data_IF_977741139646
#
_entry.id   IF_977741139646
#
_cell.length_a   1.000
_cell.length_b   1.000
_cell.length_c   1.000
_cell.angle_alpha   90.00
_cell.angle_beta   90.00
_cell.angle_gamma   90.00
#
_symmetry.space_group_name_H-M   'P 1'
#
loop_
_entity.id
_entity.type
_entity.pdbx_description
1 polymer ?
#
# COMPACT_ATOMS: atom_id res chain seq x y z
N UNK A 1 -12.90 -3.43 -21.43
CA UNK A 1 -12.61 -4.90 -21.11
C UNK A 1 -13.65 -5.07 -19.39
N UNK A 2 -14.64 -5.94 -19.57
CA UNK A 2 -15.28 -6.03 -18.24
C UNK A 2 -13.71 -6.70 -17.61
N UNK A 3 -13.84 -6.18 -15.81
CA UNK A 3 -13.04 -6.31 -14.93
C UNK A 3 -12.71 -8.30 -14.96
N UNK A 4 -13.55 -8.67 -15.09
CA UNK A 4 -14.27 -10.34 -14.43
C UNK A 4 -13.09 -11.68 -15.29
N UNK A 5 -12.61 -11.29 -16.59
CA UNK A 5 -11.75 -12.36 -16.74
C UNK A 5 -9.99 -11.94 -16.80
N UNK A 6 -9.51 -12.04 -16.02
CA UNK A 6 -8.02 -11.69 -16.34
C UNK A 6 -7.13 -13.17 -16.77
N UNK A 7 -6.96 -12.74 -18.26
CA UNK A 7 -6.20 -13.99 -19.16
C UNK A 7 -4.88 -13.45 -18.70
N UNK A 8 -4.37 -14.47 -18.30
CA UNK A 8 -2.84 -15.29 -17.74
C UNK A 8 -2.53 -15.69 -18.50
N UNK A 9 -2.89 -16.17 -19.78
CA UNK A 9 -2.53 -17.27 -21.27
C UNK A 9 -1.04 -16.56 -21.31
N UNK A 10 -0.59 -15.23 -21.50
CA UNK A 10 0.57 -14.72 -21.71
C UNK A 10 1.79 -14.56 -20.96
N UNK A 11 1.61 -15.54 -19.20
CA UNK A 11 2.84 -15.78 -18.87
C UNK A 11 2.85 -17.25 -18.94
N UNK A 12 4.03 -17.67 -19.50
CA UNK A 12 4.20 -18.95 -19.79
C UNK A 12 4.71 -19.99 -18.15
N UNK A 13 4.57 -21.29 -18.57
CA UNK A 13 4.99 -22.06 -17.33
C UNK A 13 6.10 -22.28 -16.60
N UNK A 14 7.27 -21.63 -17.49
CA UNK A 14 8.47 -21.45 -16.60
C UNK A 14 8.44 -20.29 -15.76
N UNK A 15 7.29 -19.60 -16.19
CA UNK A 15 7.33 -18.39 -15.39
C UNK A 15 6.71 -18.29 -13.87
N UNK A 16 5.83 -18.84 -13.96
CA UNK A 16 4.71 -18.69 -12.91
C UNK A 16 5.33 -19.27 -11.83
N UNK A 17 6.50 -19.10 -11.26
CA UNK A 17 7.29 -19.02 -9.91
C UNK A 17 7.06 -17.37 -9.43
N UNK A 18 7.50 -16.57 -10.35
CA UNK A 18 7.20 -15.02 -10.26
C UNK A 18 5.90 -14.55 -9.33
N UNK A 19 4.92 -15.30 -9.75
CA UNK A 19 3.50 -15.31 -9.08
C UNK A 19 3.28 -15.09 -7.31
N UNK A 20 4.12 -16.37 -7.01
CA UNK A 20 3.99 -16.80 -5.39
C UNK A 20 5.39 -15.45 -5.00
N UNK A 21 6.39 -15.38 -5.67
CA UNK A 21 7.23 -14.36 -5.31
C UNK A 21 6.61 -13.03 -5.16
N UNK A 22 5.70 -12.29 -6.06
CA UNK A 22 4.59 -11.50 -6.04
C UNK A 22 3.97 -10.73 -4.80
N UNK A 23 3.01 -12.34 -4.51
CA UNK A 23 2.26 -13.03 -3.72
C UNK A 23 2.99 -12.49 -2.15
N UNK A 24 4.22 -12.92 -2.16
CA UNK A 24 4.71 -13.08 -0.88
C UNK A 24 5.13 -11.32 -0.33
N UNK A 25 5.25 -10.69 -1.85
CA UNK A 25 5.26 -9.04 -1.88
C UNK A 25 4.00 -8.80 -0.99
N UNK A 26 3.04 -9.11 -2.10
CA UNK A 26 1.90 -8.41 -1.58
C UNK A 26 1.21 -8.85 0.24
N UNK A 27 1.55 -9.94 0.65
CA UNK A 27 1.59 -9.97 2.20
C UNK A 27 2.43 -9.39 2.70
N UNK A 28 3.33 -9.30 3.01
CA UNK A 28 4.55 -8.44 3.50
C UNK A 28 4.06 -6.77 3.19
N UNK A 29 3.61 -6.39 2.30
CA UNK A 29 2.79 -4.73 2.56
C UNK A 29 1.99 -5.42 3.30
N UNK A 30 1.21 -5.88 2.82
CA UNK A 30 -0.12 -5.77 3.70
C UNK A 30 0.46 -5.78 5.55
N UNK A 31 1.16 -6.92 5.89
CA UNK A 31 1.56 -7.18 7.14
C UNK A 31 2.43 -5.60 7.75
N UNK A 32 3.00 -4.97 6.94
CA UNK A 32 3.68 -3.53 6.92
C UNK A 32 3.00 -2.69 7.49
N UNK A 33 1.62 -2.93 7.04
CA UNK A 33 0.66 -1.69 6.78
C UNK A 33 -0.34 -2.05 7.91
N UNK A 34 -0.51 -2.84 8.54
CA UNK A 34 -1.51 -3.85 9.73
C UNK A 34 -0.29 -2.81 10.27
N UNK A 35 0.71 -3.04 10.90
CA UNK A 35 1.86 -2.96 11.71
C UNK A 35 1.87 -1.36 12.12
N UNK A 36 2.12 -0.25 10.92
CA UNK A 36 2.07 0.64 10.31
C UNK A 36 1.07 1.60 11.27
N UNK A 37 -0.60 0.56 11.21
CA UNK A 37 -1.88 1.03 11.78
C UNK A 37 -1.88 1.07 13.36
N UNK A 38 -1.12 -0.24 13.58
CA UNK A 38 -1.71 -0.65 14.90
C UNK A 38 -0.87 0.62 15.75
N UNK A 39 0.31 0.82 15.38
CA UNK A 39 1.47 1.94 16.11
C UNK A 39 0.87 3.56 15.73
N UNK A 40 0.09 3.87 14.72
CA UNK A 40 -0.55 5.22 14.58
C UNK A 40 -1.63 5.14 15.03
N UNK A 41 -2.24 3.60 15.28
CA UNK A 41 -3.79 3.83 16.42
C UNK A 41 -3.08 4.05 17.76
N UNK A 42 -1.98 3.72 18.58
CA UNK A 42 -1.78 3.88 19.53
C UNK A 42 -1.08 5.18 20.20
N UNK A 43 -1.02 6.29 19.86
CA UNK A 43 -0.72 7.64 19.69
C UNK A 43 0.62 7.52 19.30
N UNK A 44 1.11 8.17 18.25
CA UNK A 44 2.16 8.79 17.69
C UNK A 44 2.99 9.69 18.28
N UNK A 45 2.03 10.99 18.73
CA UNK A 45 2.35 12.07 18.92
C UNK A 45 1.67 11.93 20.41
N UNK A 46 2.49 12.50 21.25
CA UNK A 46 1.95 13.54 22.92
C UNK A 46 1.96 15.09 22.49
N UNK A 47 1.31 15.54 22.94
CA UNK A 47 1.17 16.59 23.18
C UNK A 47 1.16 17.85 24.12
N UNK A 48 1.50 18.51 24.10
CA UNK A 48 1.56 19.60 25.31
C UNK A 48 0.77 21.11 25.11
N UNK A 49 -0.03 21.75 25.71
CA UNK A 49 -0.50 22.93 25.67
C UNK A 49 0.85 24.33 25.98
N UNK A 50 1.28 24.82 25.59
CA UNK A 50 1.92 25.95 26.08
C UNK A 50 1.09 27.39 25.16
N UNK A 51 1.21 28.07 26.38
CA UNK A 51 0.66 29.52 26.19
C UNK A 51 1.13 30.29 26.08
N UNK A 52 0.94 31.46 24.90
CA UNK A 52 1.95 32.27 24.22
C UNK A 52 0.78 33.39 23.73
N UNK A 53 0.85 34.30 24.81
CA UNK A 53 0.26 35.66 25.09
C UNK A 53 -1.26 35.37 25.09
N UNK A 54 -1.95 35.56 24.11
CA UNK A 54 -3.52 35.29 23.40
C UNK A 54 -3.88 33.89 22.67
N UNK A 55 -2.66 33.39 22.50
CA UNK A 55 -3.06 32.03 22.15
C UNK A 55 -2.35 30.74 22.98
N UNK A 56 -3.23 30.21 22.86
CA UNK A 56 -2.67 28.31 22.84
C UNK A 56 -1.91 27.66 21.98
N UNK A 57 -0.67 27.54 21.80
CA UNK A 57 -0.17 26.42 20.73
C UNK A 57 -0.08 25.30 21.41
N UNK A 58 -0.35 24.03 20.44
CA UNK A 58 -0.29 22.58 20.95
C UNK A 58 1.22 22.15 20.37
N UNK A 59 1.80 22.23 21.13
CA UNK A 59 3.23 21.61 20.57
C UNK A 59 3.21 20.22 20.80
N UNK A 60 4.46 19.59 19.86
CA UNK A 60 5.36 18.31 19.88
C UNK A 60 5.55 17.90 21.48
N UNK A 61 5.42 17.18 22.22
CA UNK A 61 6.07 16.93 23.57
C UNK A 61 6.65 15.76 23.33
N UNK A 62 6.37 14.83 22.70
CA UNK A 62 7.27 13.23 22.22
C UNK A 62 6.87 13.02 20.79
N UNK A 63 8.11 12.32 20.70
CA UNK A 63 7.61 11.42 19.49
C UNK A 63 7.71 9.92 19.37
N UNK A 64 7.17 8.56 19.39
CA UNK A 64 7.05 7.24 19.86
C UNK A 64 7.82 7.02 18.78
N UNK A 65 9.13 5.88 19.33
CA UNK A 65 9.89 5.51 18.27
C UNK A 65 8.81 4.14 17.56
N UNK A 66 9.79 4.57 16.21
CA UNK A 66 9.10 3.71 14.76
C UNK A 66 9.39 2.39 15.03
N UNK A 67 8.05 1.25 15.39
CA UNK A 67 9.00 0.31 15.28
C UNK A 67 9.88 -0.33 14.43
N UNK A 68 10.62 -1.43 15.14
CA UNK A 68 12.08 -1.61 14.07
C UNK A 68 11.45 -2.82 13.27
N UNK A 69 10.43 -3.46 13.13
CA UNK A 69 10.14 -4.26 12.12
C UNK A 69 9.43 -3.83 10.97
N UNK A 70 8.90 -2.22 11.34
CA UNK A 70 8.79 -1.70 10.08
C UNK A 70 9.40 -1.27 8.69
N UNK A 71 10.81 -0.96 9.30
CA UNK A 71 11.79 -0.69 8.26
C UNK A 71 12.26 -1.71 7.52
N UNK A 72 12.21 -3.32 8.55
CA UNK A 72 13.03 -4.45 8.06
C UNK A 72 11.73 -4.90 6.93
N UNK A 73 10.41 -4.73 7.23
CA UNK A 73 9.10 -5.33 6.02
C UNK A 73 9.34 -4.27 4.77
N UNK A 74 9.90 -3.19 5.12
CA UNK A 74 10.04 -2.31 3.78
C UNK A 74 11.02 -3.03 2.89
N UNK A 75 12.38 -3.36 3.76
CA UNK A 75 13.35 -3.74 2.93
C UNK A 75 13.05 -5.55 2.44
N UNK A 76 12.57 -5.75 2.84
CA UNK A 76 11.94 -7.42 2.40
C UNK A 76 11.17 -7.42 1.40
N UNK A 77 10.56 -6.59 1.42
CA UNK A 77 9.35 -6.60 -0.06
C UNK A 77 10.06 -5.50 -1.01
N UNK A 78 10.76 -4.91 -0.85
CA UNK A 78 12.25 -4.06 -1.52
C UNK A 78 12.66 -5.05 -2.19
N UNK A 79 13.38 -5.95 -1.40
CA UNK A 79 14.51 -7.50 -1.89
C UNK A 79 13.62 -8.36 -2.87
N UNK A 80 12.53 -8.16 -2.20
CA UNK A 80 11.37 -9.04 -2.72
C UNK A 80 11.15 -8.82 -4.52
N UNK A 81 10.51 -7.69 -4.52
CA UNK A 81 10.52 -7.21 -5.88
C UNK A 81 11.48 -7.05 -6.74
N UNK A 82 12.51 -6.68 -6.20
CA UNK A 82 14.13 -6.83 -6.77
C UNK A 82 14.11 -8.56 -7.45
N UNK A 83 13.83 -9.31 -6.63
CA UNK A 83 14.14 -10.52 -6.67
C UNK A 83 13.52 -11.44 -7.51
N UNK A 84 12.10 -10.87 -7.69
CA UNK A 84 11.24 -11.41 -8.96
C UNK A 84 11.66 -10.65 -10.24
N UNK A 85 12.10 -9.41 -10.37
CA UNK A 85 12.34 -9.32 -11.69
C UNK A 85 14.42 -9.92 -11.91
N UNK A 86 15.25 -10.28 -11.30
CA UNK A 86 16.22 -10.94 -11.45
C UNK A 86 15.78 -12.46 -11.96
N UNK A 87 14.95 -13.60 -10.88
CA UNK A 87 14.13 -14.34 -10.96
C UNK A 87 13.76 -14.20 -12.60
N UNK A 88 12.80 -13.61 -12.77
CA UNK A 88 12.40 -14.02 -14.13
C UNK A 88 13.52 -13.50 -15.32
N UNK A 89 14.62 -12.46 -15.42
CA UNK A 89 15.36 -12.41 -16.39
C UNK A 89 16.05 -13.80 -16.30
N UNK A 90 16.36 -14.54 -15.44
CA UNK A 90 17.06 -15.74 -15.00
C UNK A 90 16.38 -16.80 -15.80
N UNK A 91 15.14 -16.89 -15.54
CA UNK A 91 14.14 -17.81 -16.59
C UNK A 91 14.18 -18.10 -18.12
N UNK A 92 14.16 -16.39 -18.37
CA UNK A 92 13.99 -15.92 -19.64
C UNK A 92 15.68 -16.12 -20.45
N UNK A 93 16.20 -16.38 -19.36
CA UNK A 93 17.97 -16.50 -20.19
C UNK A 93 18.17 -18.61 -20.38
N UNK A 94 17.60 -18.83 -19.04
CA UNK A 94 17.68 -20.44 -19.00
C UNK A 94 16.78 -20.89 -20.52
N UNK A 95 15.50 -20.38 -20.48
CA UNK A 95 14.45 -20.85 -21.51
C UNK A 95 15.30 -20.69 -22.90
N UNK A 96 15.46 -19.37 -22.78
CA UNK A 96 16.54 -19.16 -24.19
C UNK A 96 17.74 -19.96 -24.91
N UNK A 97 18.20 -20.47 -23.56
CA UNK A 97 19.23 -21.50 -24.13
C UNK A 97 19.01 -22.74 -24.07
N UNK A 98 17.67 -22.95 -23.81
CA UNK A 98 17.19 -24.82 -24.03
C UNK A 98 18.51 -25.76 -22.60
N UNK A 99 18.71 -25.03 -21.63
CA UNK A 99 19.44 -25.44 -20.42
C UNK A 99 19.53 -24.68 -19.69
N UNK A 100 19.55 -25.41 -18.39
CA UNK A 100 20.41 -24.59 -16.63
C UNK A 100 21.21 -24.18 -17.25
N UNK A 101 21.61 -22.95 -16.41
CA UNK A 101 22.72 -22.23 -16.07
C UNK A 101 23.73 -22.62 -15.23
N UNK A 102 25.23 -22.66 -15.30
CA UNK A 102 26.08 -22.67 -14.51
C UNK A 102 26.13 -21.91 -13.37
N UNK A 103 27.11 -22.05 -12.21
CA UNK A 103 26.89 -21.35 -11.24
C UNK A 103 27.64 -20.01 -11.67
N UNK A 104 28.38 -20.10 -12.46
CA UNK A 104 29.06 -19.15 -12.55
C UNK A 104 28.34 -18.09 -14.26
N UNK A 105 27.54 -18.53 -14.53
CA UNK A 105 26.50 -17.98 -15.49
C UNK A 105 25.23 -16.81 -14.97
N UNK A 106 24.81 -18.27 -13.77
CA UNK A 106 23.53 -17.68 -13.12
C UNK A 106 24.44 -16.43 -12.10
N UNK A 107 25.43 -16.38 -11.48
CA UNK A 107 25.92 -14.84 -10.82
C UNK A 107 25.89 -13.73 -11.45
N UNK A 108 26.36 -14.43 -13.46
CA UNK A 108 26.09 -13.18 -13.89
C UNK A 108 24.92 -12.07 -14.52
N UNK A 109 23.52 -13.02 -13.95
CA UNK A 109 22.45 -12.43 -14.50
C UNK A 109 21.92 -12.34 -13.25
N UNK A 110 21.57 -10.39 -13.40
CA UNK A 110 21.46 -9.12 -12.93
C UNK A 110 20.64 -8.14 -13.61
N UNK A 111 19.49 -7.35 -13.07
CA UNK A 111 18.78 -6.61 -13.79
C UNK A 111 19.80 -5.90 -13.60
N UNK A 112 20.32 -4.63 -14.69
CA UNK A 112 20.97 -3.05 -14.45
C UNK A 112 20.05 -2.25 -14.50
N UNK A 113 20.18 -1.10 -13.86
CA UNK A 113 19.78 -0.24 -13.31
C UNK A 113 20.43 1.17 -13.71
N UNK A 114 20.72 1.34 -14.93
CA UNK A 114 21.58 2.48 -15.53
C UNK A 114 21.07 3.75 -16.27
N UNK A 115 21.58 4.96 -15.46
CA UNK A 115 20.89 6.49 -15.74
C UNK A 115 21.81 6.90 -17.10
N UNK A 116 22.28 5.76 -18.07
CA UNK A 116 22.45 6.33 -19.32
C UNK A 116 23.07 5.18 -20.54
N UNK A 117 22.57 5.39 -21.73
CA UNK A 117 23.27 3.61 -22.35
C UNK A 117 24.48 3.66 -22.40
N UNK A 118 25.14 4.51 -22.56
CA UNK A 118 26.93 4.10 -22.20
C UNK A 118 26.89 2.82 -21.31
N UNK A 119 26.73 3.35 -19.65
CA UNK A 119 26.60 2.25 -18.79
C UNK A 119 26.02 1.07 -19.24
N UNK A 120 24.83 1.09 -19.62
CA UNK A 120 24.43 -0.04 -20.32
C UNK A 120 25.10 -1.42 -21.03
N UNK A 121 25.32 -0.07 -22.03
CA UNK A 121 26.56 -1.17 -22.76
C UNK A 121 27.87 -1.49 -22.39
N UNK A 122 28.17 -0.71 -21.73
CA UNK A 122 29.29 -1.45 -20.75
C UNK A 122 28.85 -2.67 -19.91
N UNK A 123 27.78 -2.77 -19.59
CA UNK A 123 26.74 -3.58 -18.73
C UNK A 123 26.55 -5.28 -19.66
N UNK A 124 26.52 -4.98 -20.68
CA UNK A 124 26.43 -5.58 -21.79
C UNK A 124 27.50 -6.59 -22.02
N UNK A 125 28.32 -5.58 -22.04
CA UNK A 125 29.85 -5.46 -22.60
C UNK A 125 30.49 -6.13 -21.16
N UNK A 126 29.85 -6.90 -20.25
CA UNK A 126 30.64 -7.97 -19.45
C UNK A 126 31.17 -8.97 -19.96
N UNK A 127 32.58 -10.17 -19.35
CA UNK A 127 33.04 -10.90 -20.73
C UNK A 127 32.15 -12.25 -20.54
N UNK A 128 31.60 -12.01 -18.56
CA UNK A 128 30.39 -13.42 -18.54
C UNK A 128 29.61 -13.10 -18.99
N UNK A 129 28.75 -11.71 -19.33
CA UNK A 129 27.37 -12.03 -20.04
C UNK A 129 27.45 -12.06 -21.60
N UNK A 130 28.60 -11.44 -22.56
CA UNK A 130 29.22 -11.79 -23.61
C UNK A 130 29.03 -13.50 -24.19
N UNK A 131 29.20 -14.61 -22.71
CA UNK A 131 29.12 -15.49 -23.21
C UNK A 131 27.65 -16.35 -23.21
N UNK A 132 26.40 -15.12 -22.99
CA UNK A 132 25.43 -15.49 -22.40
C UNK A 132 24.72 -15.13 -24.32
N UNK A 133 24.15 -15.88 -25.11
CA UNK A 133 23.55 -15.22 -26.26
C UNK A 133 22.30 -14.60 -26.21
N UNK A 134 21.40 -15.27 -25.16
CA UNK A 134 20.16 -14.39 -24.97
C UNK A 134 20.67 -12.70 -24.56
N UNK A 135 21.49 -12.68 -24.01
CA UNK A 135 21.74 -11.25 -23.01
C UNK A 135 22.84 -10.42 -24.55
N UNK A 136 22.59 -11.06 -25.64
CA UNK A 136 24.38 -10.10 -26.69
C UNK A 136 23.05 -8.76 -26.87
N UNK A 137 23.70 -7.89 -27.03
CA UNK A 137 23.50 -6.50 -27.68
C UNK A 137 22.22 -6.68 -29.06
N UNK A 138 21.36 -6.13 -29.02
CA UNK A 138 20.31 -6.66 -30.32
C UNK A 138 19.42 -7.62 -30.44
N UNK A 139 19.50 -8.49 -29.37
CA UNK A 139 18.36 -10.08 -29.05
C UNK A 139 17.12 -9.21 -28.56
N UNK A 140 16.30 -9.77 -28.85
CA UNK A 140 14.83 -9.58 -28.35
C UNK A 140 15.03 -9.43 -26.69
N UNK A 141 15.34 -10.23 -25.74
CA UNK A 141 15.89 -10.41 -24.38
C UNK A 141 16.45 -8.73 -24.02
N UNK A 142 17.84 -8.26 -24.94
CA UNK A 142 18.44 -7.52 -24.59
C UNK A 142 17.59 -5.94 -24.63
N UNK A 143 16.79 -5.80 -25.88
CA UNK A 143 16.23 -4.88 -25.92
C UNK A 143 14.75 -4.69 -24.98
N UNK A 144 14.22 -6.02 -24.46
CA UNK A 144 13.34 -5.84 -23.07
C UNK A 144 14.21 -5.01 -22.23
N UNK A 145 15.28 -5.78 -21.61
CA UNK A 145 16.11 -5.15 -20.78
C UNK A 145 15.91 -3.45 -20.79
N UNK A 146 16.88 -3.06 -21.75
CA UNK A 146 17.25 -1.49 -22.38
C UNK A 146 15.83 -0.42 -22.01
N UNK A 147 14.68 -1.02 -22.32
CA UNK A 147 13.39 -0.59 -22.62
C UNK A 147 12.72 0.06 -20.93
N UNK A 148 13.49 -1.36 -20.03
CA UNK A 148 12.51 -0.72 -18.88
C UNK A 148 14.34 0.01 -18.29
N UNK A 149 15.29 0.59 -18.56
CA UNK A 149 16.39 1.36 -17.69
C UNK A 149 15.89 2.78 -17.55
N UNK A 150 15.94 2.94 -16.39
CA UNK A 150 15.91 4.46 -15.88
C UNK A 150 16.11 6.08 -17.20
N UNK A 151 17.06 5.32 -17.78
CA UNK A 151 17.79 6.52 -18.98
C UNK A 151 16.36 6.64 -20.09
N UNK A 152 15.34 5.62 -20.22
CA UNK A 152 14.13 6.12 -21.57
C UNK A 152 13.46 6.83 -20.29
N UNK A 153 13.22 7.26 -19.67
CA UNK A 153 12.53 8.88 -19.13
C UNK A 153 13.41 9.96 -18.83
N UNK A 154 12.53 10.97 -18.74
CA UNK A 154 13.03 12.18 -18.64
C UNK A 154 13.84 12.66 -16.99
N UNK A 155 13.22 11.77 -16.16
CA UNK A 155 13.30 11.93 -14.66
C UNK A 155 13.96 10.42 -14.13
N UNK A 156 14.97 10.15 -14.77
CA UNK A 156 15.38 8.60 -14.13
C UNK A 156 15.98 8.08 -12.92
N UNK A 157 15.84 9.34 -12.02
CA UNK A 157 15.86 9.63 -10.67
C UNK A 157 14.45 8.90 -9.97
N UNK A 158 13.47 9.09 -10.62
CA UNK A 158 12.17 8.75 -9.93
C UNK A 158 11.87 7.50 -11.13
N UNK A 159 12.40 6.79 -11.54
CA UNK A 159 12.45 5.67 -11.73
C UNK A 159 11.76 4.92 -10.90
N UNK A 160 11.00 3.63 -10.74
CA UNK A 160 10.69 2.80 -10.11
C UNK A 160 12.17 2.01 -10.42
N UNK A 161 12.62 0.83 -11.40
CA UNK A 161 13.61 0.00 -11.32
C UNK A 161 15.23 1.07 -10.53
N UNK A 162 15.56 2.73 -10.78
CA UNK A 162 16.36 2.98 -9.92
C UNK A 162 16.21 3.44 -8.50
N UNK A 163 14.94 3.16 -7.99
CA UNK A 163 14.80 3.33 -6.70
C UNK A 163 14.66 2.28 -6.02
N UNK A 164 13.86 0.92 -6.50
CA UNK A 164 14.43 -0.61 -6.45
C UNK A 164 16.00 -0.16 -5.85
N UNK A 165 16.67 -0.84 -7.17
CA UNK A 165 18.16 -0.46 -6.47
C UNK A 165 18.94 0.09 -5.77
N UNK A 166 18.36 1.32 -5.64
CA UNK A 166 19.32 2.22 -5.02
C UNK A 166 18.61 1.83 -2.91
N UNK A 167 17.29 1.42 -2.94
CA UNK A 167 17.03 0.87 -1.96
C UNK A 167 17.71 -0.39 -1.36
N UNK A 168 17.88 -1.63 -2.21
CA UNK A 168 18.27 -2.54 -2.09
C UNK A 168 19.52 -2.65 -2.25
N UNK A 169 20.34 -1.88 -2.77
CA UNK A 169 21.51 -1.80 -2.58
C UNK A 169 22.23 -1.07 -0.97
N UNK A 170 21.01 -0.43 -0.56
CA UNK A 170 21.67 0.35 0.62
C UNK A 170 20.82 -0.55 2.11
N UNK A 171 20.26 -1.28 1.55
CA UNK A 171 19.80 -2.27 2.42
C UNK A 171 20.99 -3.38 3.08
N UNK A 172 21.35 -4.03 1.29
CA UNK A 172 22.25 -4.73 1.33
C UNK A 172 23.79 -4.42 2.09
N UNK A 173 24.01 -3.16 2.58
CA UNK A 173 25.35 -2.75 2.90
C UNK A 173 25.04 -2.53 4.53
N UNK A 174 23.88 -0.96 4.78
CA UNK A 174 23.40 -0.18 5.88
C UNK A 174 22.12 -0.86 6.31
N UNK A 175 21.87 -0.47 7.34
CA UNK A 175 20.33 -0.13 8.09
C UNK A 175 19.61 0.20 7.03
N UNK A 176 18.38 -0.77 6.77
CA UNK A 176 17.12 -0.75 5.64
C UNK A 176 17.00 1.14 6.09
N UNK A 177 16.50 1.43 4.42
CA UNK A 177 16.26 2.76 4.15
C UNK A 177 15.38 4.09 5.11
N UNK A 178 16.42 4.73 5.24
CA UNK A 178 15.88 5.92 6.69
C UNK A 178 14.37 5.44 6.87
N UNK A 179 13.50 4.99 7.88
CA UNK A 179 12.27 5.17 8.04
C UNK A 179 12.26 6.51 9.29
N UNK A 180 10.95 7.29 9.24
CA UNK A 180 10.80 8.00 10.16
C UNK A 180 9.35 8.39 10.36
N UNK A 181 8.77 8.15 11.56
CA UNK A 181 6.99 9.45 11.51
C UNK A 181 7.45 10.43 11.02
N UNK A 182 6.72 10.84 10.15
CA UNK A 182 6.16 12.76 9.76
C UNK A 182 5.00 13.06 9.86
N UNK A 183 4.79 14.26 9.75
CA UNK A 183 3.56 15.04 10.17
C UNK A 183 3.06 15.17 8.83
N UNK A 184 2.12 14.14 8.39
CA UNK A 184 1.35 14.09 6.76
C UNK A 184 0.28 15.20 7.00
N UNK A 185 -0.30 15.76 8.07
CA UNK A 185 -1.18 16.45 8.05
C UNK A 185 -1.56 17.18 9.03
N UNK A 186 -1.94 18.70 9.45
CA UNK A 186 -2.83 18.98 10.92
C UNK A 186 -4.27 19.72 9.84
N UNK A 187 -5.33 19.06 10.75
CA UNK A 187 -6.73 19.77 9.62
C UNK A 187 -7.60 19.77 11.31
N UNK A 188 -8.02 21.18 10.77
CA UNK A 188 -9.51 21.41 11.92
C UNK A 188 -10.57 20.67 11.62
N UNK A 189 -11.57 20.07 12.51
CA UNK A 189 -12.83 19.55 11.99
C UNK A 189 -13.81 20.34 11.81
N UNK A 190 -13.15 21.41 12.01
CA UNK A 190 -14.23 22.72 11.86
C UNK A 190 -13.50 24.00 10.97
N UNK A 191 -13.45 23.51 9.37
CA UNK A 191 -13.18 24.34 8.46
C UNK A 191 -13.01 26.15 8.57
N UNK A 192 -13.95 26.57 9.54
CA UNK A 192 -14.41 27.70 9.75
C UNK A 192 -13.59 28.09 10.95
N UNK A 193 -12.99 27.68 12.06
CA UNK A 193 -12.60 27.76 12.87
C UNK A 193 -11.01 28.63 12.77
N UNK A 194 -10.94 29.32 14.01
CA UNK A 194 -9.65 30.47 14.52
C UNK A 194 -8.67 29.49 14.64
N UNK A 195 -8.49 28.42 14.31
CA UNK A 195 -7.19 27.67 14.12
C UNK A 195 -6.17 27.69 12.87
N UNK A 196 -5.12 27.68 13.81
CA UNK A 196 -3.95 27.96 12.59
C UNK A 196 -3.18 26.65 13.01
N UNK A 197 -2.45 25.93 11.63
CA UNK A 197 -2.15 24.71 11.45
C UNK A 197 -0.79 24.92 10.84
N UNK A 198 0.06 23.39 11.45
CA UNK A 198 1.66 23.81 10.76
C UNK A 198 1.49 23.19 9.33
N UNK A 199 0.79 22.21 9.19
CA UNK A 199 0.66 21.63 7.83
C UNK A 199 -0.65 21.41 7.70
N UNK A 200 -1.02 22.02 6.32
CA UNK A 200 -2.68 21.82 5.91
C UNK A 200 -2.71 20.25 5.66
N UNK A 201 -3.87 19.73 5.48
CA UNK A 201 -4.22 18.27 4.30
C UNK A 201 -4.23 18.85 3.26
N UNK A 202 -3.26 17.96 2.23
CA UNK A 202 -3.22 18.32 0.66
C UNK A 202 -3.85 16.75 0.49
N UNK A 203 -4.62 16.75 -0.29
CA UNK A 203 -5.56 16.01 -1.21
C UNK A 203 -4.21 15.13 -2.34
N UNK A 204 -4.02 14.00 -2.32
CA UNK A 204 -2.42 13.43 -2.77
C UNK A 204 -1.77 13.68 -2.45
N UNK A 205 -0.78 13.76 -1.60
CA UNK A 205 0.54 13.83 -0.77
C UNK A 205 1.30 13.23 -1.92
N UNK A 206 2.37 14.31 -2.27
CA UNK A 206 3.77 14.02 -3.19
C UNK A 206 4.46 13.61 -2.46
N UNK A 207 5.85 12.87 -2.98
CA UNK A 207 7.11 12.80 -2.60
C UNK A 207 7.32 14.14 -2.02
N UNK A 208 8.23 14.12 -0.91
CA UNK A 208 8.48 15.35 -0.23
C UNK A 208 7.47 16.02 0.35
N UNK A 209 6.59 16.01 0.27
CA UNK A 209 5.22 16.04 1.11
C UNK A 209 5.57 16.01 2.95
N UNK A 210 5.02 16.23 3.51
CA UNK A 210 4.98 16.12 5.06
C UNK A 210 6.82 16.61 5.56
N UNK A 211 6.22 17.48 6.68
CA UNK A 211 7.32 17.54 8.01
C UNK A 211 7.55 16.40 8.87
N UNK A 212 9.04 16.88 9.11
CA UNK A 212 9.87 16.03 10.01
C UNK A 212 9.01 16.52 11.69
N UNK A 213 9.23 15.65 12.21
CA UNK A 213 8.12 15.87 13.64
C UNK A 213 9.48 15.78 14.72
N UNK A 214 9.87 17.16 15.60
CA UNK A 214 10.67 17.32 16.28
C UNK A 214 9.50 17.76 18.01
N UNK A 215 10.13 17.13 18.95
CA UNK A 215 10.22 18.07 20.06
C UNK A 215 9.82 19.19 20.18
N UNK A 216 8.87 20.04 20.75
CA UNK A 216 9.04 21.81 20.58
C UNK A 216 7.90 22.24 19.37
N UNK A 217 8.28 21.28 18.17
CA UNK A 217 7.43 21.84 17.36
C UNK A 217 6.02 22.11 17.36
N UNK A 218 5.34 23.57 17.17
CA UNK A 218 4.30 24.14 17.21
C UNK A 218 3.22 22.87 16.07
N UNK A 219 2.48 22.37 16.37
CA UNK A 219 1.32 22.13 15.42
C UNK A 219 -0.05 22.55 14.60
N UNK A 220 -0.49 23.18 16.16
CA UNK A 220 -1.88 24.21 15.96
C UNK A 220 -1.65 25.64 16.78
N UNK A 221 -2.44 25.97 16.86
CA UNK A 221 -2.43 27.45 17.48
C UNK A 221 -3.61 28.08 16.80
N UNK A 222 -4.84 27.82 18.69
CA UNK A 222 -5.66 28.74 19.02
C UNK A 222 -6.04 29.68 19.79
N UNK A 223 -6.71 29.99 19.91
CA UNK A 223 -7.24 31.66 20.87
C UNK A 223 -7.13 31.02 22.12
N UNK A 224 -7.09 32.03 23.24
CA UNK A 224 -6.94 31.15 24.80
C UNK A 224 -8.32 31.14 25.28
N UNK A 225 -8.63 29.95 25.49
CA UNK A 225 -9.98 29.38 25.80
C UNK A 225 -11.02 28.83 25.06
N UNK A 226 -10.33 29.33 23.68
CA UNK A 226 -11.19 28.42 22.53
C UNK A 226 -10.66 26.74 22.48
N UNK A 227 -11.91 25.93 22.53
CA UNK A 227 -11.97 24.68 22.09
C UNK A 227 -12.41 23.82 21.04
N UNK A 228 -11.26 24.09 20.32
CA UNK A 228 -11.40 23.64 18.45
C UNK A 228 -11.09 22.14 18.15
N UNK A 229 -11.72 21.66 18.12
CA UNK A 229 -11.54 19.97 17.49
C UNK A 229 -10.88 20.09 16.70
N UNK A 230 -9.60 19.61 16.30
CA UNK A 230 -8.87 19.05 14.99
C UNK A 230 -8.06 17.39 15.23
N UNK A 231 -7.77 17.10 14.57
CA UNK A 231 -7.21 15.91 13.46
C UNK A 231 -5.72 16.11 13.01
N UNK A 232 -4.59 15.44 13.90
CA UNK A 232 -3.97 15.49 13.45
C UNK A 232 -2.82 13.87 12.83
N UNK A 233 -2.76 13.59 11.43
CA UNK A 233 -2.17 12.44 10.49
C UNK A 233 -0.68 12.68 10.77
N UNK A 234 -0.51 11.58 11.50
CA UNK A 234 0.73 10.91 11.61
C UNK A 234 1.37 10.40 10.38
N UNK A 235 2.23 10.37 9.41
CA UNK A 235 2.59 9.00 8.41
C UNK A 235 3.64 8.45 8.63
N UNK A 236 4.02 7.38 8.24
CA UNK A 236 6.05 6.43 8.10
C UNK A 236 5.96 6.62 6.67
N UNK A 237 7.66 7.57 6.70
CA UNK A 237 7.95 7.89 5.12
C UNK A 237 9.24 6.91 5.55
N UNK A 238 9.69 6.72 4.04
CA UNK A 238 10.92 6.17 3.61
C UNK A 238 11.93 7.32 3.00
N UNK A 239 12.84 7.81 3.52
CA UNK A 239 14.01 8.42 2.54
C UNK A 239 14.46 7.50 1.74
N UNK A 240 14.43 7.89 0.26
CA UNK A 240 15.19 7.77 -0.81
C UNK A 240 16.75 8.06 -0.72
N UNK A 241 17.42 7.30 -1.21
CA UNK A 241 19.02 7.16 -0.34
C UNK A 241 19.45 8.11 -1.30
N UNK A 242 19.35 8.28 -2.74
CA UNK A 242 19.86 9.25 -3.85
C UNK A 242 19.20 10.32 -3.88
N UNK A 243 18.20 10.76 -3.10
CA UNK A 243 17.74 12.37 -3.85
C UNK A 243 17.46 13.00 -2.15
N UNK A 244 16.82 12.01 -1.42
CA UNK A 244 16.75 12.30 0.32
C UNK A 244 15.62 12.89 0.08
N UNK A 245 14.81 12.74 -0.42
CA UNK A 245 13.28 13.15 -0.70
C UNK A 245 12.70 11.83 0.21
N UNK A 246 11.49 12.50 1.09
CA UNK A 246 10.70 11.57 2.07
C UNK A 246 8.94 10.73 1.02
N UNK A 247 9.38 10.11 0.81
CA UNK A 247 8.14 9.30 0.07
C UNK A 247 7.26 8.47 1.26
N UNK A 248 5.82 8.32 1.69
CA UNK A 248 5.07 8.11 2.16
C UNK A 248 5.27 6.49 2.08
N UNK A 249 5.59 5.75 3.25
CA UNK A 249 6.11 4.37 2.75
C UNK A 249 5.10 3.04 1.52
N UNK A 250 3.71 3.93 2.23
CA UNK A 250 2.80 2.81 1.64
C UNK A 250 2.64 2.96 0.23
N UNK A 251 2.75 4.51 -0.15
CA UNK A 251 2.89 5.13 -2.25
C UNK A 251 3.84 4.73 -2.76
N UNK A 252 5.18 4.57 -1.86
CA UNK A 252 6.39 4.62 -2.50
C UNK A 252 6.59 2.66 -2.76
N UNK A 253 6.09 1.93 -1.72
CA UNK A 253 5.61 0.22 -2.78
C UNK A 253 3.95 -0.17 -3.12
N UNK A 254 3.43 0.93 -3.34
CA UNK A 254 2.35 0.76 -4.27
C UNK A 254 2.56 1.38 -5.41
N UNK A 255 3.67 1.95 -5.71
CA UNK A 255 4.07 1.98 -6.83
C UNK A 255 5.21 1.17 -7.70
N UNK A 256 5.66 0.70 -6.69
CA UNK A 256 7.16 -0.04 -6.86
C UNK A 256 6.60 -1.61 -7.65
N UNK A 257 5.25 -1.84 -6.38
CA UNK A 257 4.68 -3.00 -6.47
C UNK A 257 4.25 -3.27 -8.17
N UNK A 258 3.31 -2.09 -8.14
CA UNK A 258 2.46 -2.06 -9.04
C UNK A 258 3.46 -1.90 -10.50
N UNK A 259 4.77 -1.15 -10.88
CA UNK A 259 5.35 -1.11 -12.37
C UNK A 259 5.87 -2.27 -12.14
N UNK A 260 6.30 -3.00 -11.28
CA UNK A 260 6.99 -4.36 -11.45
C UNK A 260 6.06 -5.63 -12.13
N UNK A 261 4.80 -5.63 -11.31
CA UNK A 261 3.83 -6.55 -11.79
C UNK A 261 3.05 -6.08 -13.24
N UNK A 262 2.90 -4.61 -13.40
CA UNK A 262 2.06 -4.58 -14.39
C UNK A 262 3.18 -3.89 -15.53
N UNK A 263 4.56 -3.55 -15.61
CA UNK A 263 5.21 -3.43 -16.16
C UNK A 263 6.38 -4.17 -16.99
N UNK A 264 6.93 -4.33 -15.76
CA UNK A 264 8.47 -4.88 -15.71
C UNK A 264 8.51 -6.34 -15.97
N UNK A 265 7.83 -7.17 -15.36
CA UNK A 265 7.38 -8.39 -15.99
C UNK A 265 6.74 -8.97 -17.08
N UNK A 266 5.69 -8.22 -17.30
CA UNK A 266 5.36 -8.43 -18.44
C UNK A 266 6.49 -7.89 -19.95
N UNK A 267 6.82 -6.85 -19.85
CA UNK A 267 7.54 -6.55 -20.60
C UNK A 267 9.23 -7.31 -20.91
N UNK A 268 9.56 -7.65 -19.53
CA UNK A 268 10.73 -9.06 -19.61
C UNK A 268 10.14 -10.23 -20.45
N UNK A 269 8.86 -10.82 -20.34
CA UNK A 269 8.67 -11.86 -20.92
C UNK A 269 8.07 -11.68 -22.01
N UNK A 270 7.41 -11.02 -22.42
CA UNK A 270 6.60 -10.62 -23.75
C UNK A 270 7.37 -9.42 -24.75
N UNK A 271 7.87 -8.79 -23.85
CA UNK A 271 8.22 -7.67 -25.22
C UNK A 271 7.30 -5.91 -24.80
N UNK A 272 6.11 -6.40 -24.18
CA UNK A 272 5.05 -5.52 -23.94
C UNK A 272 4.35 -5.35 -22.27
N UNK A 273 3.76 -4.46 -22.20
CA UNK A 273 2.85 -3.92 -20.82
C UNK A 273 1.66 -3.84 -21.06
N UNK A 274 0.90 -3.65 -22.29
CA UNK A 274 -0.44 -4.09 -22.45
C UNK A 274 -0.55 -5.40 -22.49
N UNK A 275 -0.96 -6.20 -21.47
CA UNK A 275 -1.51 -7.64 -21.18
C UNK A 275 -2.22 -7.84 -19.69
N UNK A 276 -2.91 -8.24 -19.66
CA UNK A 276 -4.10 -8.55 -18.40
C UNK A 276 -3.18 -8.53 -17.18
N UNK A 277 -3.08 -7.62 -16.20
CA UNK A 277 -2.04 -7.74 -14.80
C UNK A 277 -2.28 -8.84 -13.79
N UNK A 278 -1.17 -9.84 -13.71
CA UNK A 278 -0.98 -10.46 -12.59
C UNK A 278 -1.85 -10.17 -11.83
N UNK A 279 -2.86 -10.77 -11.12
CA UNK A 279 -3.39 -10.74 -9.36
C UNK A 279 -2.41 -10.17 -8.42
N UNK A 280 -2.27 -9.62 -7.67
CA UNK A 280 -1.48 -9.48 -6.68
C UNK A 280 -1.71 -10.10 -5.82
N UNK A 281 -2.59 -11.02 -5.32
CA UNK A 281 -2.99 -11.20 -4.17
C UNK A 281 -3.36 -13.00 -4.29
N UNK A 282 -2.57 -13.78 -3.90
CA UNK A 282 -2.78 -15.02 -4.23
C UNK A 282 -2.19 -16.02 -3.14
N UNK A 283 -3.11 -17.03 -2.19
CA UNK A 283 -2.93 -17.53 -1.27
C UNK A 283 -1.67 -18.60 -1.14
N UNK A 284 -0.54 -17.73 -1.14
CA UNK A 284 1.10 -18.76 -1.06
C UNK A 284 1.20 -19.69 0.03
N UNK A 285 0.14 -19.48 1.37
CA UNK A 285 0.01 -20.67 2.34
C UNK A 285 -0.68 -21.72 2.05
N UNK A 286 -1.59 -21.97 1.11
CA UNK A 286 -1.31 -23.09 1.05
C UNK A 286 -0.65 -23.74 -0.84
N UNK A 287 -0.47 -25.44 -0.30
CA UNK A 287 0.13 -25.29 -1.60
C UNK A 287 -0.90 -25.18 -3.16
N UNK A 288 -0.54 -25.06 -4.03
CA UNK A 288 -1.68 -25.03 -5.27
C UNK A 288 -1.00 -25.94 -6.32
N UNK A 289 -1.77 -26.84 -6.54
CA UNK A 289 -1.45 -28.30 -7.67
C UNK A 289 -1.43 -27.75 -9.10
N UNK A 290 -2.49 -26.66 -8.94
CA UNK A 290 -2.52 -25.73 -10.68
C UNK A 290 -2.39 -24.09 -9.86
N UNK A 291 -1.46 -23.88 -10.37
CA UNK A 291 -1.25 -22.51 -10.31
C UNK A 291 -2.35 -21.14 -11.10
N UNK A 292 -2.63 -21.66 -12.16
CA UNK A 292 -3.00 -21.43 -13.36
C UNK A 292 -4.56 -21.36 -13.00
N UNK A 293 -5.00 -22.37 -12.20
CA UNK A 293 -6.62 -22.51 -11.89
C UNK A 293 -6.65 -21.36 -10.34
N UNK A 294 -5.41 -21.34 -9.62
CA UNK A 294 -5.52 -20.74 -8.22
C UNK A 294 -5.31 -19.13 -8.75
N UNK A 295 -4.48 -18.92 -9.80
CA UNK A 295 -4.64 -17.63 -10.47
C UNK A 295 -6.11 -17.11 -10.99
N UNK A 296 -7.01 -17.92 -11.28
CA UNK A 296 -7.68 -17.73 -12.14
C UNK A 296 -9.14 -17.16 -11.29
N UNK A 297 -8.91 -17.48 -10.08
CA UNK A 297 -9.57 -17.13 -8.72
C UNK A 297 -9.43 -16.09 -7.40
N UNK A 298 -7.85 -16.11 -8.12
CA UNK A 298 -6.87 -15.05 -7.07
C UNK A 298 -7.61 -13.62 -7.28
N UNK A 299 -7.31 -13.01 -6.03
CA UNK A 299 -8.24 -11.38 -5.64
C UNK A 299 -7.61 -10.13 -6.49
N UNK A 300 -7.63 -9.25 -6.78
CA UNK A 300 -7.40 -8.14 -7.47
C UNK A 300 -7.01 -7.17 -6.86
N UNK A 301 -7.28 -7.28 -5.63
CA UNK A 301 -7.01 -6.29 -4.94
C UNK A 301 -5.94 -6.33 -4.11
N UNK A 302 -4.82 -4.87 -4.43
CA UNK A 302 -3.40 -5.14 -3.89
C UNK A 302 -3.85 -4.17 -2.30
N UNK A 303 -2.41 -5.30 -1.29
CA UNK A 303 -2.44 -5.00 -0.24
C UNK A 303 -2.74 -3.34 0.49
N UNK A 304 -2.31 -2.52 -0.63
CA UNK A 304 -2.28 -0.92 0.13
C UNK A 304 -4.07 -0.65 -0.03
N UNK A 305 -4.42 -1.14 -1.28
CA UNK A 305 -5.82 -0.82 -1.44
C UNK A 305 -6.76 -1.23 -0.60
N UNK A 306 -6.58 -2.76 0.07
CA UNK A 306 -7.43 -3.76 1.07
C UNK A 306 -6.82 -3.24 2.44
N UNK A 307 -5.86 -2.33 2.74
CA UNK A 307 -5.22 -1.90 3.97
C UNK A 307 -5.97 -0.21 4.25
N UNK A 308 -6.16 0.05 2.75
CA UNK A 308 -6.82 1.51 3.06
C UNK A 308 -8.44 1.38 3.52
N UNK A 309 -8.84 0.62 2.85
CA UNK A 309 -10.89 -0.13 2.76
C UNK A 309 -10.62 -0.55 4.45
N UNK A 310 -9.56 -1.49 5.08
CA UNK A 310 -9.66 -1.47 6.66
C UNK A 310 -9.63 -0.36 7.06
N UNK A 311 -8.80 0.70 7.07
CA UNK A 311 -8.93 1.60 8.21
C UNK A 311 -9.54 2.74 7.73
N UNK A 312 -10.49 2.82 6.87
CA UNK A 312 -12.01 3.17 6.61
C UNK A 312 -12.88 2.61 7.00
N UNK A 313 -12.94 1.13 7.24
CA UNK A 313 -14.08 0.44 7.85
C UNK A 313 -13.52 0.63 9.05
N UNK A 314 -12.61 0.81 10.06
CA UNK A 314 -12.35 0.77 11.44
C UNK A 314 -12.96 2.00 11.49
N UNK A 315 -12.23 2.78 10.89
CA UNK A 315 -13.25 4.36 11.70
C UNK A 315 -14.45 4.71 11.60
N UNK A 316 -14.61 4.37 10.18
CA UNK A 316 -16.37 3.68 9.58
C UNK A 316 -16.78 2.96 10.87
N UNK A 317 -17.41 2.12 11.52
CA UNK A 317 -17.37 1.46 12.44
C UNK A 317 -17.54 2.27 13.53
N UNK A 318 -16.67 3.00 13.81
CA UNK A 318 -16.60 3.58 14.81
C UNK A 318 -17.70 5.20 14.55
N UNK A 319 -17.40 5.58 13.73
CA UNK A 319 -18.72 6.66 13.09
C UNK A 319 -19.41 6.47 13.17
N UNK A 320 -19.49 5.29 12.72
CA UNK A 320 -21.13 4.64 12.21
C UNK A 320 -22.27 4.54 13.69
N UNK A 321 -21.41 4.09 14.67
CA UNK A 321 -21.83 4.12 15.76
C UNK A 321 -22.60 5.54 16.76
N UNK A 322 -21.52 6.34 16.60
CA UNK A 322 -21.78 7.92 16.68
C UNK A 322 -22.96 8.56 16.26
N UNK A 323 -22.51 8.22 14.78
CA UNK A 323 -23.57 8.45 13.69
C UNK A 323 -25.10 8.41 13.97
N UNK A 324 -25.75 6.83 13.58
CA UNK A 324 -26.86 6.04 14.53
C UNK A 324 -27.56 6.65 16.02
N UNK A 325 -26.34 7.12 17.08
CA UNK A 325 -27.38 7.10 18.16
C UNK A 325 -27.51 8.83 17.89
N UNK A 326 -28.03 9.60 16.80
CA UNK A 326 -28.65 10.74 16.84
C UNK A 326 -29.60 10.55 16.40
N UNK A 327 -30.37 9.35 15.91
CA UNK A 327 -31.59 9.26 15.38
C UNK A 327 -33.01 8.78 16.42
N UNK A 328 -33.93 8.73 16.18
CA UNK A 328 -35.36 8.96 17.03
C UNK A 328 -35.21 7.41 17.36
N UNK A 329 -35.67 6.47 16.20
CA UNK A 329 -35.68 5.10 16.29
C UNK A 329 -34.17 4.38 17.04
N UNK A 330 -33.24 5.04 17.76
CA UNK A 330 -31.89 4.60 18.12
C UNK A 330 -31.70 3.05 17.97
N UNK A 331 -31.06 2.23 17.65
CA UNK A 331 -30.43 1.05 17.93
C UNK A 331 -29.58 0.99 18.95
N UNK A 332 -29.47 0.14 20.11
CA UNK A 332 -28.83 0.29 20.95
C UNK A 332 -27.39 -0.44 20.73
N UNK A 333 -26.81 0.77 20.83
CA UNK A 333 -25.22 0.63 20.40
C UNK A 333 -24.59 -0.65 20.70
N UNK A 334 -24.89 -1.61 21.32
CA UNK A 334 -24.37 -2.82 21.26
C UNK A 334 -24.81 -3.58 20.22
N UNK A 335 -26.23 -3.21 19.53
CA UNK A 335 -26.85 -4.04 18.67
C UNK A 335 -26.10 -3.63 17.35
N UNK A 336 -25.83 -1.94 17.34
CA UNK A 336 -25.05 -1.73 16.11
C UNK A 336 -23.50 -1.96 16.10
N UNK A 337 -23.15 -2.32 17.23
CA UNK A 337 -21.80 -3.08 17.31
C UNK A 337 -21.53 -4.34 16.76
N UNK A 338 -22.47 -5.24 16.99
CA UNK A 338 -22.28 -6.43 16.39
C UNK A 338 -23.00 -6.41 15.27
N UNK A 339 -23.94 -5.75 14.67
CA UNK A 339 -24.23 -5.15 13.32
C UNK A 339 -23.44 -5.03 12.17
N UNK A 340 -22.13 -4.14 12.85
CA UNK A 340 -21.18 -3.65 11.78
C UNK A 340 -19.91 -4.66 11.87
N UNK A 341 -19.74 -5.48 13.40
CA UNK A 341 -18.97 -6.62 13.33
C UNK A 341 -19.35 -7.73 12.68
N UNK A 342 -20.87 -7.34 12.08
CA UNK A 342 -21.10 -8.77 10.84
C UNK A 342 -21.04 -8.68 9.35
N UNK A 343 -20.58 -6.89 9.07
CA UNK A 343 -20.15 -6.67 7.58
C UNK A 343 -18.83 -6.34 7.46
N UNK A 344 -18.07 -7.05 6.35
CA UNK A 344 -17.22 -7.01 5.94
C UNK A 344 -16.48 -5.81 5.90
N UNK A 345 -14.80 -5.41 5.37
CA UNK A 345 -14.80 -3.76 5.52
C UNK A 345 -15.24 -3.31 4.27
N UNK A 346 -15.56 -4.09 2.87
CA UNK A 346 -16.18 -3.13 1.60
C UNK A 346 -17.53 -2.99 2.01
N UNK A 347 -18.53 -3.61 2.56
CA UNK A 347 -19.76 -3.12 3.01
C UNK A 347 -19.90 -2.33 3.78
N UNK A 348 -18.85 -1.87 5.31
CA UNK A 348 -19.25 -0.51 5.78
C UNK A 348 -18.15 0.37 5.23
N UNK A 349 -17.39 0.24 4.16
CA UNK A 349 -16.87 1.37 3.73
C UNK A 349 -17.94 1.90 2.37
N UNK A 350 -18.55 1.55 2.06
CA UNK A 350 -20.15 1.37 1.04
C UNK A 350 -20.90 2.26 1.82
N UNK A 351 -21.14 1.82 3.07
CA UNK A 351 -22.56 2.66 3.82
C UNK A 351 -22.00 3.82 4.20
N UNK A 352 -20.47 3.91 4.41
CA UNK A 352 -20.09 5.69 5.16
C UNK A 352 -19.99 6.30 3.52
N UNK A 353 -18.98 5.60 2.49
CA UNK A 353 -19.67 6.42 1.36
C UNK A 353 -20.87 7.38 0.71
N UNK A 354 -21.93 5.83 1.34
CA UNK A 354 -23.25 6.66 1.05
C UNK A 354 -23.68 7.72 1.69
N UNK A 355 -23.24 7.50 3.02
CA UNK A 355 -23.61 9.03 3.87
C UNK A 355 -22.81 9.93 3.65
N UNK A 356 -21.64 9.92 3.15
CA UNK A 356 -20.94 11.24 2.67
C UNK A 356 -21.33 11.52 1.54
N UNK A 357 -22.20 11.29 0.49
CA UNK A 357 -22.65 11.54 -0.78
C UNK A 357 -23.97 12.12 -0.39
N UNK A 358 -24.63 11.91 0.82
CA UNK A 358 -25.93 12.67 0.92
C UNK A 358 -25.78 13.40 2.34
N UNK A 359 -24.62 13.80 2.27
CA UNK A 359 -23.83 14.83 4.02
C UNK A 359 -24.71 15.90 3.62
N UNK A 360 -24.66 16.68 2.04
CA UNK A 360 -24.91 18.08 2.11
C UNK A 360 -26.68 17.88 2.18
N UNK A 361 -27.43 16.89 1.78
CA UNK A 361 -28.80 17.19 1.52
C UNK A 361 -29.39 16.33 2.91
N UNK A 362 -29.71 17.46 3.94
CA UNK A 362 -30.31 16.75 5.17
C UNK A 362 -31.13 15.75 5.32
N UNK A 363 -32.44 16.09 4.70
CA UNK A 363 -33.38 15.02 4.56
C UNK A 363 -32.96 13.55 3.74
N UNK A 364 -31.99 13.91 2.95
CA UNK A 364 -31.86 12.23 2.37
C UNK A 364 -30.52 11.79 3.14
N UNK A 365 -29.77 12.12 3.97
CA UNK A 365 -29.11 11.93 5.01
C UNK A 365 -29.54 11.66 5.73
N UNK A 366 -30.98 11.92 6.63
CA UNK A 366 -31.95 11.49 7.29
C UNK A 366 -32.26 10.30 6.97
N UNK A 367 -33.14 10.53 6.02
CA UNK A 367 -33.70 8.82 5.58
C UNK A 367 -32.61 7.46 5.17
N UNK A 368 -31.24 7.71 4.74
CA UNK A 368 -29.88 6.90 4.78
C UNK A 368 -29.83 6.36 6.38
N UNK A 369 -29.80 7.71 7.48
CA UNK A 369 -29.53 7.30 8.57
C UNK A 369 -30.67 6.26 9.16
N UNK A 370 -31.76 6.33 8.84
CA UNK A 370 -33.09 5.75 8.89
C UNK A 370 -33.33 4.23 8.54
N UNK A 371 -32.25 4.27 7.75
CA UNK A 371 -32.19 2.72 6.73
C UNK A 371 -31.13 2.07 7.13
N UNK A 372 -29.98 2.51 7.50
CA UNK A 372 -28.86 1.58 8.07
C UNK A 372 -29.83 1.30 9.84
N UNK A 373 -30.34 2.49 10.60
CA UNK A 373 -30.81 1.88 11.78
C UNK A 373 -31.87 0.93 11.83
N UNK A 374 -32.71 0.65 10.90
CA UNK A 374 -33.53 -0.16 10.63
C UNK A 374 -32.50 -1.31 10.41
N UNK A 375 -32.06 -1.95 9.60
CA UNK A 375 -31.12 -2.88 9.43
C UNK A 375 -30.17 -3.53 10.33
N UNK A 376 -29.70 -2.37 11.34
CA UNK A 376 -28.94 -2.85 12.49
C UNK A 376 -30.35 -3.49 13.69
N UNK A 377 -31.48 -3.05 13.07
CA UNK A 377 -32.56 -3.88 14.43
C UNK A 377 -33.16 -5.07 13.26
N UNK A 378 -33.34 -5.04 12.14
CA UNK A 378 -33.30 -6.40 11.78
C UNK A 378 -32.31 -7.44 11.58
N UNK A 379 -31.16 -6.92 11.86
CA UNK A 379 -30.01 -7.97 12.85
C UNK A 379 -30.14 -8.47 13.52
N UNK A 380 -30.35 -7.56 14.97
CA UNK A 380 -31.18 -8.23 16.08
C UNK A 380 -32.10 -8.81 15.81
N UNK A 381 -33.08 -9.26 15.22
CA UNK A 381 -34.10 -10.11 15.23
C UNK A 381 -33.96 -10.87 14.96
N UNK A 382 -33.03 -11.24 13.88
CA UNK A 382 -32.34 -12.24 12.91
C UNK A 382 -31.44 -13.41 14.08
N UNK A 383 -31.28 -12.41 14.83
CA UNK A 383 -30.11 -13.22 15.86
C UNK A 383 -30.94 -13.49 17.63
N UNK A 384 -32.03 -13.16 17.50
CA UNK A 384 -32.78 -12.88 18.36
C UNK A 384 -34.00 -14.57 18.31
N UNK A 385 -34.03 -14.96 17.20
CA UNK A 385 -34.86 -15.98 17.11
C UNK A 385 -34.75 -17.61 17.64
N UNK A 386 -34.43 -17.36 18.69
CA UNK A 386 -33.93 -19.61 19.16
C UNK A 386 -34.11 -20.44 17.56
N UNK A 387 -33.20 -21.00 17.10
CA UNK A 387 -33.10 -21.71 16.19
C UNK A 387 -34.88 -22.79 16.19
N UNK A 388 -35.30 -22.53 15.42
CA UNK A 388 -36.73 -23.64 15.52
C UNK A 388 -36.52 -25.60 15.31
N UNK A 389 -35.11 -25.60 15.57
CA UNK A 389 -34.64 -26.58 14.18
C UNK A 389 -34.63 -27.94 15.34
N UNK A 390 -35.08 -27.80 16.84
CA UNK A 390 -34.41 -28.52 17.76
C UNK A 390 -36.10 -29.45 18.40
N UNK A 391 -37.16 -29.88 17.74
CA UNK A 391 -38.14 -30.40 18.22
C UNK A 391 -39.16 -31.76 17.10
N UNK A 392 -38.24 -32.42 16.53
CA UNK A 392 -39.59 -33.21 16.04
C UNK A 392 -38.04 -34.72 16.00
N UNK A 393 -38.61 -35.68 16.59
CA UNK A 393 -38.03 -37.05 16.93
C UNK A 393 -38.28 -37.59 18.36
N UNK A 394 -39.24 -37.73 18.22
CA UNK A 394 -39.85 -38.48 19.18
C UNK A 394 -40.66 -39.83 18.58
#
# INVERSE_FOLDING_TARGET
MSLRDADCSWLPDHQLHVVETLAHVDHTIERLLRLTHDYTEHGTITFAEVSNGDRVDVVVQEVAPLPQAIPRLVADALTQLRAALEHTLYAEVETALGRPLTDEEAKSVEMPATCDAAALAHWFGNRRRRQLPPLNVGTPLAQRIERLQPFQRRTPDEHPLRLLAVYTNVAKHRTPAVAATRLGAVHPDDPHSDLTVALPLKHGPQPGDGLPLREGDVLASAPRGARIPFSVWPTVSLQRPHTRVWAIAANELELLEAWVRTVAIPVLITGRHDVSPLPPHLDITVGHRDIRAALATADRTPAVVRSRDRIAAITGRAGLVEFLAFFTERPEAETVRAWLDSLDDTQVVEHVLHLRTVSGRPRELSEAGSELASEARRYKERIGEPSRTGGAGA
#
